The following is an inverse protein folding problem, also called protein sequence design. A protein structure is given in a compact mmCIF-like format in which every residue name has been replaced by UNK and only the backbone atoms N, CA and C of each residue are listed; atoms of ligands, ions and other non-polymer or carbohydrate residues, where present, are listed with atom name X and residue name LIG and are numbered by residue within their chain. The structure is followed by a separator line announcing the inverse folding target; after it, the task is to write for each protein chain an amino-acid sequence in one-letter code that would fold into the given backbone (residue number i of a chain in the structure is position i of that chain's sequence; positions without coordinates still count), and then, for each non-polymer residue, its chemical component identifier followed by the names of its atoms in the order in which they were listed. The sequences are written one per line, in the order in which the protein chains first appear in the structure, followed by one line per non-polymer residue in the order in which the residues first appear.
data_IF_142342219958
#
_entry.id   IF_142342219958
#
_cell.length_a   1.000
_cell.length_b   1.000
_cell.length_c   1.000
_cell.angle_alpha   90.00
_cell.angle_beta   90.00
_cell.angle_gamma   90.00
#
_symmetry.space_group_name_H-M   'P 1'
#
loop_
_entity.id
_entity.type
_entity.pdbx_description
1 polymer ?
#
# COMPACT_ATOMS: atom_id res chain seq x y z
N UNK A 1 -24.60 -3.65 44.46
CA UNK A 1 -24.66 -4.37 43.47
C UNK A 1 -23.50 -3.02 42.39
N UNK A 2 -21.94 -3.77 43.04
CA UNK A 2 -20.45 -3.10 42.17
C UNK A 2 -20.02 -4.34 42.40
N UNK A 3 -19.59 -5.54 41.15
CA UNK A 3 -18.12 -6.38 41.20
C UNK A 3 -17.18 -5.98 40.81
N UNK A 4 -16.14 -5.91 41.39
CA UNK A 4 -14.81 -5.74 40.93
C UNK A 4 -14.47 -6.84 40.90
N UNK A 5 -13.51 -7.18 39.66
CA UNK A 5 -12.94 -8.26 39.21
C UNK A 5 -11.58 -8.45 39.91
N UNK A 6 -11.32 -10.26 40.13
CA UNK A 6 -10.58 -10.75 40.94
C UNK A 6 -8.75 -10.56 40.76
N UNK A 7 -7.91 -10.09 41.88
CA UNK A 7 -6.55 -9.93 41.44
C UNK A 7 -6.28 -11.72 41.17
N UNK A 8 -5.12 -12.06 40.40
CA UNK A 8 -4.49 -13.35 40.78
C UNK A 8 -3.02 -12.78 40.02
N UNK A 9 -2.44 -13.38 41.77
CA UNK A 9 -0.96 -13.07 41.70
C UNK A 9 -0.35 -14.83 41.56
N UNK A 10 0.76 -14.95 41.70
CA UNK A 10 1.49 -16.42 41.94
C UNK A 10 1.17 -17.65 40.95
N UNK A 11 2.37 -17.76 40.01
CA UNK A 11 3.08 -18.94 41.09
C UNK A 11 4.45 -19.38 39.70
N UNK A 12 5.61 -18.99 40.08
CA UNK A 12 6.67 -19.43 39.14
C UNK A 12 7.52 -19.64 40.75
N UNK A 13 8.95 -20.22 40.94
CA UNK A 13 9.37 -21.23 40.31
C UNK A 13 9.96 -22.57 40.09
N UNK A 14 10.56 -23.32 39.54
CA UNK A 14 11.92 -23.91 40.01
C UNK A 14 12.28 -24.46 38.16
N UNK A 15 13.30 -24.46 38.24
CA UNK A 15 14.39 -25.14 37.27
C UNK A 15 14.79 -26.55 37.02
N UNK A 16 15.26 -26.81 35.94
CA UNK A 16 16.56 -27.68 35.50
C UNK A 16 16.18 -27.62 34.02
N UNK A 17 17.34 -26.83 33.57
CA UNK A 17 18.91 -27.37 32.99
C UNK A 17 18.80 -27.76 31.91
N UNK A 18 19.50 -27.30 31.00
CA UNK A 18 19.81 -27.89 29.89
C UNK A 18 19.64 -28.50 28.45
N UNK A 19 19.73 -27.38 27.02
CA UNK A 19 19.75 -27.83 26.02
C UNK A 19 19.23 -27.12 25.17
N UNK A 20 19.94 -26.41 24.21
CA UNK A 20 19.87 -25.58 23.03
C UNK A 20 19.15 -24.54 22.51
N UNK A 21 19.90 -23.44 22.49
CA UNK A 21 18.95 -22.28 22.00
C UNK A 21 17.68 -22.22 21.48
N UNK A 22 16.92 -21.71 21.95
CA UNK A 22 15.36 -20.95 20.82
C UNK A 22 16.27 -19.85 20.53
N UNK A 23 16.42 -20.51 19.24
CA UNK A 23 16.74 -19.10 17.97
C UNK A 23 15.74 -18.61 18.12
N UNK A 24 15.42 -17.11 17.80
CA UNK A 24 14.01 -16.41 17.40
C UNK A 24 13.90 -16.86 16.01
N UNK A 25 12.67 -17.60 15.82
CA UNK A 25 12.22 -17.84 14.55
C UNK A 25 11.98 -16.47 13.43
N UNK A 26 12.78 -17.17 12.49
CA UNK A 26 13.48 -16.43 11.61
C UNK A 26 11.70 -16.43 10.59
N UNK A 27 11.77 -14.92 10.82
CA UNK A 27 10.03 -14.61 9.84
C UNK A 27 10.65 -14.85 9.02
N UNK A 28 9.66 -15.73 7.69
CA UNK A 28 10.15 -16.34 6.28
C UNK A 28 10.12 -15.30 5.48
N UNK A 29 11.26 -14.85 4.61
CA UNK A 29 11.12 -13.83 3.60
C UNK A 29 10.48 -13.89 2.60
N UNK A 30 10.19 -12.87 1.84
CA UNK A 30 8.93 -12.84 0.69
C UNK A 30 9.13 -14.28 -0.35
N UNK A 31 10.70 -14.12 -0.66
CA UNK A 31 11.19 -15.47 -1.67
C UNK A 31 10.57 -17.00 -1.27
N UNK A 32 10.78 -16.62 0.52
CA UNK A 32 10.50 -18.02 0.83
C UNK A 32 9.83 -18.87 0.56
N UNK A 33 8.66 -17.62 0.86
CA UNK A 33 7.22 -17.34 0.72
C UNK A 33 6.57 -18.55 -0.85
N UNK A 34 7.26 -17.19 -1.48
CA UNK A 34 6.55 -17.34 -3.00
C UNK A 34 7.54 -18.78 -3.44
N UNK A 35 8.46 -19.32 -3.06
CA UNK A 35 9.02 -20.29 -3.44
C UNK A 35 7.98 -21.61 -2.70
N UNK A 36 7.88 -21.63 -1.39
CA UNK A 36 6.70 -22.53 -1.31
C UNK A 36 5.41 -22.67 -1.66
N UNK A 37 5.10 -21.56 -1.76
CA UNK A 37 3.42 -21.24 -2.73
C UNK A 37 3.72 -22.11 -4.29
N UNK A 38 4.62 -21.70 -4.74
CA UNK A 38 4.81 -22.91 -5.98
C UNK A 38 5.54 -24.16 -6.05
N UNK A 39 5.85 -24.12 -5.10
CA UNK A 39 6.46 -25.78 -4.52
C UNK A 39 4.83 -26.37 -4.24
N UNK A 40 3.28 -25.93 -4.00
CA UNK A 40 1.86 -26.22 -3.54
C UNK A 40 1.69 -26.17 -2.34
N UNK A 41 2.34 -25.22 -1.72
CA UNK A 41 1.30 -24.80 -0.25
C UNK A 41 1.24 -23.58 -0.13
N UNK A 42 0.09 -23.65 -1.29
CA UNK A 42 -0.96 -22.41 -1.17
C UNK A 42 -0.77 -21.30 -0.08
N UNK A 43 -1.03 -21.74 0.61
CA UNK A 43 -1.96 -21.75 1.93
C UNK A 43 -1.02 -20.73 2.63
N UNK A 44 0.23 -20.64 2.47
CA UNK A 44 1.62 -19.76 3.01
C UNK A 44 1.31 -18.24 1.99
N UNK A 45 0.75 -18.16 1.06
CA UNK A 45 0.58 -17.07 0.15
C UNK A 45 -0.44 -16.12 1.13
N UNK A 46 -1.06 -16.79 1.70
CA UNK A 46 -2.03 -15.27 3.16
C UNK A 46 -0.93 -14.72 3.58
N UNK A 47 0.48 -15.23 4.33
CA UNK A 47 1.49 -14.51 4.77
C UNK A 47 1.91 -12.99 3.88
N UNK A 48 1.83 -12.85 2.47
CA UNK A 48 2.05 -12.14 1.47
C UNK A 48 1.02 -11.32 1.70
N UNK A 49 -0.11 -11.46 1.51
CA UNK A 49 -1.29 -10.64 1.66
C UNK A 49 -1.03 -10.10 2.82
N UNK A 50 -1.36 -10.77 4.10
CA UNK A 50 -1.47 -10.18 5.31
C UNK A 50 -0.28 -9.13 5.91
N UNK A 51 0.81 -9.14 5.07
CA UNK A 51 1.77 -8.21 5.48
C UNK A 51 1.54 -7.12 4.59
N UNK A 52 0.96 -6.81 3.06
CA UNK A 52 0.91 -6.40 2.22
C UNK A 52 0.19 -5.45 1.91
N UNK A 53 -1.22 -6.01 2.20
CA UNK A 53 -2.59 -5.43 2.32
C UNK A 53 -2.81 -3.85 2.07
N UNK A 54 -2.70 -3.68 3.89
CA UNK A 54 -2.60 -2.36 4.10
C UNK A 54 -2.21 -1.22 3.50
N UNK A 55 -0.64 -1.76 3.16
CA UNK A 55 0.41 -0.44 2.56
C UNK A 55 -0.45 -0.70 0.96
N UNK A 56 -0.71 -1.32 0.58
CA UNK A 56 -0.95 -1.47 -1.12
C UNK A 56 -2.62 -0.88 -1.05
N UNK A 57 -3.38 -0.78 0.08
CA UNK A 57 -4.45 -0.47 0.16
C UNK A 57 -4.27 1.07 0.47
N UNK A 58 -3.71 1.99 0.96
CA UNK A 58 -3.08 2.52 0.95
C UNK A 58 -2.35 3.48 0.13
N UNK A 59 -1.70 3.19 -0.87
CA UNK A 59 -1.34 3.10 -2.17
C UNK A 59 -2.37 4.04 -3.06
N UNK A 60 -2.94 2.86 -3.25
CA UNK A 60 -4.54 2.66 -4.42
C UNK A 60 -5.76 3.90 -4.25
N UNK A 61 -6.01 3.93 -2.87
CA UNK A 61 -6.64 4.71 -2.68
C UNK A 61 -5.56 6.28 -2.47
N UNK A 62 -4.78 6.40 -2.80
CA UNK A 62 -4.06 7.84 -2.87
C UNK A 62 -4.21 8.09 -4.44
N UNK A 63 -4.15 6.81 -4.83
CA UNK A 63 -3.78 7.03 -6.54
C UNK A 63 -5.53 7.00 -6.99
N UNK A 64 -6.28 6.21 -7.01
CA UNK A 64 -7.73 5.88 -7.30
C UNK A 64 -8.88 7.33 -6.39
N UNK A 65 -8.49 7.81 -5.28
CA UNK A 65 -9.65 8.75 -4.96
C UNK A 65 -10.60 8.24 -4.08
N UNK A 66 -11.17 6.74 -4.16
CA UNK A 66 -11.85 5.78 -3.73
C UNK A 66 -11.45 5.05 -2.83
N UNK A 67 -11.88 4.35 -1.36
CA UNK A 67 -11.35 3.19 -1.07
C UNK A 67 -12.16 2.27 -1.09
N UNK A 68 -13.24 1.80 -1.70
CA UNK A 68 -14.09 0.80 -2.30
C UNK A 68 -12.83 0.18 -3.53
N UNK A 69 -12.74 1.78 -4.57
CA UNK A 69 -12.23 1.25 -6.19
C UNK A 69 -10.82 0.69 -5.44
N UNK A 70 -10.29 0.91 -4.24
CA UNK A 70 -8.99 1.08 -3.93
C UNK A 70 -8.72 -0.65 -3.01
N UNK A 71 -9.76 -0.77 -2.37
CA UNK A 71 -9.74 -2.04 -2.08
C UNK A 71 -10.20 -3.55 -2.86
N UNK A 72 -11.25 -2.76 -4.07
CA UNK A 72 -11.35 -4.24 -5.34
C UNK A 72 -9.94 -3.84 -5.92
N UNK A 73 -8.99 -3.08 -6.22
CA UNK A 73 -7.91 -2.75 -7.07
C UNK A 73 -6.88 -3.73 -6.71
N UNK A 74 -6.86 -3.89 -4.89
CA UNK A 74 -5.79 -4.53 -4.36
C UNK A 74 -6.54 -5.81 -4.00
N UNK A 75 -7.70 -6.25 -4.71
CA UNK A 75 -7.42 -7.72 -4.29
C UNK A 75 -7.55 -7.91 -5.06
N UNK A 76 -7.94 -7.70 -6.46
CA UNK A 76 -7.60 -7.94 -8.13
C UNK A 76 -6.19 -7.96 -8.43
N UNK A 77 -5.50 -7.37 -7.69
CA UNK A 77 -3.75 -7.32 -7.99
C UNK A 77 -3.84 -8.67 -7.28
N UNK A 78 -3.83 -9.18 -5.67
CA UNK A 78 -3.25 -10.03 -5.09
C UNK A 78 -3.84 -11.39 -5.72
N UNK A 79 -5.13 -11.36 -6.72
CA UNK A 79 -6.05 -12.75 -7.38
C UNK A 79 -5.01 -12.64 -8.42
N UNK A 80 -4.62 -11.64 -8.98
CA UNK A 80 -3.87 -12.02 -10.22
C UNK A 80 -2.58 -12.28 -10.14
N UNK A 81 -1.88 -11.94 -9.27
CA UNK A 81 -0.76 -12.33 -8.57
C UNK A 81 -0.64 -13.67 -8.12
N UNK A 82 -1.44 -14.34 -7.79
CA UNK A 82 -1.60 -15.41 -7.22
C UNK A 82 -1.68 -16.58 -8.32
N UNK A 83 -2.22 -15.87 -9.41
CA UNK A 83 -3.02 -16.66 -10.49
C UNK A 83 -1.41 -16.64 -11.51
N UNK A 84 -0.39 -15.77 -11.75
CA UNK A 84 0.10 -15.58 -12.37
C UNK A 84 1.36 -15.45 -11.48
N UNK A 85 1.72 -15.97 -10.66
CA UNK A 85 2.75 -16.20 -9.45
C UNK A 85 4.37 -16.85 -10.10
N UNK A 86 4.51 -17.57 -11.08
CA UNK A 86 5.06 -18.54 -11.52
C UNK A 86 6.10 -17.52 -12.48
N UNK A 87 5.38 -16.64 -12.94
CA UNK A 87 6.04 -15.77 -13.70
C UNK A 87 7.00 -14.04 -13.33
N UNK A 88 6.65 -14.95 -11.79
CA UNK A 88 8.08 -14.46 -11.20
C UNK A 88 9.23 -14.36 -11.07
N UNK A 89 9.91 -14.07 -11.78
CA UNK A 89 10.88 -14.42 -12.39
C UNK A 89 12.15 -14.77 -11.39
N UNK A 90 11.80 -13.82 -10.12
CA UNK A 90 12.86 -13.55 -9.05
C UNK A 90 11.96 -13.64 -7.65
N UNK A 91 11.47 -14.67 -7.14
CA UNK A 91 10.80 -14.34 -6.25
C UNK A 91 11.60 -13.48 -4.81
N UNK A 92 12.64 -12.93 -4.75
CA UNK A 92 13.12 -12.43 -3.66
C UNK A 92 12.68 -10.95 -4.06
N UNK A 93 12.14 -10.20 -5.02
CA UNK A 93 11.64 -9.31 -5.86
C UNK A 93 10.28 -9.61 -6.10
N UNK A 94 9.32 -10.19 -5.41
CA UNK A 94 7.74 -10.16 -5.29
C UNK A 94 7.16 -9.07 -5.40
N UNK A 95 7.67 -7.90 -4.19
CA UNK A 95 7.41 -6.57 -3.46
C UNK A 95 6.98 -5.96 -5.04
N UNK A 96 8.04 -5.87 -5.66
CA UNK A 96 8.48 -4.97 -7.05
C UNK A 96 7.65 -5.20 -8.21
N UNK A 97 7.30 -6.56 -7.92
CA UNK A 97 6.56 -7.24 -9.49
C UNK A 97 5.24 -7.00 -9.39
N UNK A 98 4.76 -7.48 -7.99
CA UNK A 98 3.62 -7.22 -7.41
C UNK A 98 2.88 -5.79 -7.77
N UNK A 99 4.07 -4.90 -6.96
CA UNK A 99 3.76 -3.35 -7.32
C UNK A 99 3.41 -2.85 -8.83
N UNK A 100 3.52 -3.74 -10.17
CA UNK A 100 3.65 -3.43 -11.34
C UNK A 100 2.18 -3.86 -11.66
N UNK A 101 1.43 -4.89 -11.01
CA UNK A 101 0.65 -5.53 -11.10
C UNK A 101 -0.22 -4.65 -10.52
N UNK A 102 -0.50 -4.24 -9.18
CA UNK A 102 -1.44 -3.26 -8.84
C UNK A 102 -1.76 -1.81 -9.44
N UNK A 103 -0.14 -1.37 -9.54
CA UNK A 103 -0.04 -0.16 -10.20
C UNK A 103 -0.87 -0.13 -11.81
N UNK A 104 -0.90 -1.16 -12.58
CA UNK A 104 -1.35 -1.07 -13.52
C UNK A 104 -2.78 -1.29 -13.13
N UNK A 105 -3.49 -1.91 -12.81
CA UNK A 105 -5.01 -2.25 -11.93
C UNK A 105 -5.27 -0.59 -11.70
N UNK A 106 -4.12 -0.07 -10.96
CA UNK A 106 -5.21 1.30 -10.47
C UNK A 106 -4.86 2.55 -11.67
N UNK A 107 -3.99 2.40 -12.69
CA UNK A 107 -4.59 2.92 -13.70
C UNK A 107 -5.83 2.42 -14.60
N UNK A 108 -5.78 1.23 -14.58
CA UNK A 108 -6.94 0.79 -15.82
C UNK A 108 -8.05 0.87 -15.31
N UNK A 109 -8.64 1.28 -13.73
CA UNK A 109 -9.28 1.63 -12.95
C UNK A 109 -9.72 3.23 -13.33
N UNK A 110 -8.91 4.10 -13.35
CA UNK A 110 -9.17 5.83 -13.64
C UNK A 110 -9.57 5.79 -15.04
N UNK A 111 -8.95 4.46 -16.04
CA UNK A 111 -9.36 5.18 -16.81
C UNK A 111 -10.89 4.58 -17.36
N UNK A 112 -11.40 3.62 -16.42
CA UNK A 112 -12.89 3.04 -16.79
C UNK A 112 -13.63 4.56 -16.09
N UNK A 113 -13.25 4.89 -14.87
CA UNK A 113 -14.23 5.56 -13.75
C UNK A 113 -14.04 6.77 -15.19
N UNK A 114 -12.72 7.25 -15.43
CA UNK A 114 -12.80 8.43 -16.31
C UNK A 114 -13.86 8.66 -17.51
N UNK A 115 -14.18 7.20 -17.99
CA UNK A 115 -15.44 7.08 -19.03
C UNK A 115 -16.65 6.67 -18.62
N UNK A 116 -16.45 6.30 -17.47
CA UNK A 116 -18.21 6.60 -16.86
C UNK A 116 -18.33 7.70 -16.07
N UNK A 117 -17.31 8.64 -15.34
CA UNK A 117 -17.39 9.98 -14.68
C UNK A 117 -18.48 11.09 -16.54
N UNK A 118 -17.82 10.14 -17.87
CA UNK A 118 -18.64 11.21 -18.29
C UNK A 118 -20.14 11.03 -18.38
N UNK A 119 -20.93 10.25 -17.58
CA UNK A 119 -22.36 10.18 -17.40
C UNK A 119 -22.83 10.48 -16.46
N UNK A 120 -22.51 10.36 -15.13
CA UNK A 120 -22.66 11.06 -13.59
C UNK A 120 -21.38 11.45 -13.21
N UNK A 121 -21.31 12.37 -12.40
CA UNK A 121 -20.75 12.83 -11.31
C UNK A 121 -21.00 12.94 -10.01
N UNK A 122 -19.83 12.24 -9.30
CA UNK A 122 -20.72 11.73 -8.11
C UNK A 122 -19.16 12.19 -6.86
N UNK A 123 -18.90 13.38 -6.04
CA UNK A 123 -18.06 13.20 -4.37
C UNK A 123 -18.24 11.65 -3.84
N UNK A 124 -17.14 11.20 -3.89
CA UNK A 124 -16.97 10.29 -2.73
C UNK A 124 -15.59 9.69 -1.97
N UNK A 125 -14.88 11.23 -1.41
CA UNK A 125 -13.29 11.31 -0.94
C UNK A 125 -14.08 10.54 0.49
N UNK A 126 -13.89 8.94 0.54
CA UNK A 126 -13.61 8.64 1.91
C UNK A 126 -12.52 8.08 2.60
N UNK A 127 -12.21 8.38 3.39
CA UNK A 127 -11.07 8.09 4.25
C UNK A 127 -10.07 6.69 4.71
N UNK A 128 -9.53 6.50 3.75
CA UNK A 128 -8.86 4.92 3.85
C UNK A 128 -7.77 4.55 5.24
N UNK A 129 -8.30 5.44 6.12
CA UNK A 129 -7.13 5.23 7.41
C UNK A 129 -8.26 5.40 8.81
N UNK A 130 -8.64 3.93 9.03
CA UNK A 130 -9.34 3.56 10.09
C UNK A 130 -8.22 3.68 11.45
N UNK A 131 -6.92 4.80 11.68
CA UNK A 131 -6.09 4.39 12.57
C UNK A 131 -6.33 6.29 13.65
N UNK A 132 -6.79 5.69 14.42
CA UNK A 132 -7.22 7.03 15.50
C UNK A 132 -6.52 8.36 15.92
N UNK A 133 -6.95 9.32 15.07
CA UNK A 133 -6.76 10.43 15.30
C UNK A 133 -7.73 11.63 14.98
N UNK A 134 -7.89 12.30 15.54
CA UNK A 134 -8.90 12.92 15.87
C UNK A 134 -9.00 14.30 14.22
N UNK A 135 -10.45 14.83 14.62
CA UNK A 135 -11.27 15.51 13.46
C UNK A 135 -10.22 16.66 12.03
N UNK A 136 -8.85 17.10 13.26
CA UNK A 136 -8.10 17.81 12.48
C UNK A 136 -7.27 16.80 11.34
N UNK A 137 -6.97 15.78 12.21
CA UNK A 137 -6.44 14.75 11.27
C UNK A 137 -7.06 14.53 9.83
N UNK A 138 -8.00 14.11 10.02
CA UNK A 138 -9.49 13.87 8.98
C UNK A 138 -9.74 14.72 7.72
N UNK A 139 -9.55 16.11 8.68
CA UNK A 139 -9.62 17.35 7.66
C UNK A 139 -8.22 17.07 6.78
N UNK A 140 -7.39 17.04 7.57
CA UNK A 140 -6.01 17.59 6.93
C UNK A 140 -5.89 15.89 5.60
N UNK A 141 -5.99 15.07 5.73
CA UNK A 141 -6.08 14.39 5.00
C UNK A 141 -7.00 14.18 4.20
N UNK A 142 -8.29 14.73 3.83
CA UNK A 142 -9.03 15.27 3.01
C UNK A 142 -8.43 16.27 2.40
N UNK A 143 -7.92 17.26 3.23
CA UNK A 143 -7.31 18.21 1.85
C UNK A 143 -5.85 17.65 1.05
N UNK A 144 -4.83 16.66 1.41
CA UNK A 144 -4.01 16.09 0.75
C UNK A 144 -4.60 15.70 -0.59
N UNK A 145 -5.70 14.62 0.36
CA UNK A 145 -6.05 13.08 -0.90
C UNK A 145 -6.87 14.25 -2.31
N UNK A 146 -7.46 15.77 -1.54
CA UNK A 146 -7.90 16.50 -2.69
C UNK A 146 -6.90 17.37 -3.56
N UNK A 147 -5.92 17.51 -3.23
CA UNK A 147 -4.53 18.22 -3.47
C UNK A 147 -3.99 17.68 -4.74
N UNK A 148 -3.76 16.05 -4.31
CA UNK A 148 -3.32 14.43 -4.90
C UNK A 148 -4.20 14.36 -5.72
N UNK A 149 -5.54 14.45 -5.94
CA UNK A 149 -6.32 14.49 -6.54
C UNK A 149 -6.80 14.93 -8.23
N UNK A 150 -5.52 16.41 -7.87
CA UNK A 150 -6.11 17.23 -9.05
C UNK A 150 -4.32 17.61 -9.99
N UNK A 151 -3.90 16.55 -9.29
CA UNK A 151 -2.50 16.05 -9.82
C UNK A 151 -3.01 15.19 -11.12
N UNK A 152 -1.71 15.09 -12.73
CA UNK A 152 -1.72 13.69 -13.42
C UNK A 152 -1.49 12.99 -12.87
N UNK A 153 -2.36 11.68 -13.17
CA UNK A 153 -1.85 10.25 -12.87
C UNK A 153 -0.23 10.45 -12.67
N UNK A 154 0.42 10.28 -13.48
CA UNK A 154 1.91 10.22 -13.74
C UNK A 154 2.54 11.25 -12.57
N UNK A 155 2.45 12.60 -12.26
CA UNK A 155 2.64 13.28 -11.19
C UNK A 155 2.61 13.02 -9.88
N UNK A 156 0.98 12.61 -10.06
CA UNK A 156 0.47 11.87 -8.58
C UNK A 156 1.27 10.55 -8.21
N UNK A 157 1.74 9.20 -8.92
CA UNK A 157 2.35 8.09 -9.39
C UNK A 157 3.66 8.59 -8.43
N UNK A 158 4.34 9.23 -8.93
CA UNK A 158 5.83 9.78 -8.39
C UNK A 158 6.00 10.44 -7.14
N UNK A 159 5.35 11.47 -7.14
CA UNK A 159 4.87 12.25 -5.63
C UNK A 159 3.92 11.30 -4.54
N UNK A 160 3.22 10.36 -4.90
CA UNK A 160 3.42 8.94 -3.86
C UNK A 160 4.77 7.80 -3.73
N UNK A 161 5.14 7.60 -4.54
CA UNK A 161 6.04 6.78 -4.56
C UNK A 161 7.21 7.94 -3.69
N UNK A 162 7.65 8.82 -3.81
CA UNK A 162 8.66 9.92 -3.82
C UNK A 162 8.61 10.07 -1.99
N UNK A 163 7.36 10.90 -1.48
CA UNK A 163 6.99 11.41 0.00
C UNK A 163 6.20 10.08 0.99
N UNK A 164 5.60 9.21 0.33
CA UNK A 164 4.57 8.14 0.79
C UNK A 164 5.14 7.19 1.26
N UNK A 165 5.99 6.52 0.28
CA UNK A 165 6.15 5.13 0.53
C UNK A 165 7.87 5.46 0.12
N UNK A 166 8.40 6.81 0.21
CA UNK A 166 9.34 7.02 0.86
C UNK A 166 11.16 6.23 -0.17
N UNK A 167 10.93 6.52 -1.39
CA UNK A 167 11.66 5.50 -2.59
C UNK A 167 12.19 6.55 -2.75
N UNK A 168 13.81 6.41 -2.62
CA UNK A 168 14.31 7.06 -4.01
C UNK A 168 14.16 7.41 -5.49
N UNK A 169 14.74 7.96 -5.97
CA UNK A 169 14.74 8.41 -7.14
C UNK A 169 15.40 6.79 -8.23
N UNK A 170 16.40 6.53 -7.55
CA UNK A 170 16.93 5.50 -8.47
C UNK A 170 15.72 4.06 -7.96
N UNK A 171 15.06 4.31 -6.75
CA UNK A 171 14.02 2.88 -6.63
C UNK A 171 13.29 3.22 -7.73
N UNK A 172 12.30 4.48 -7.51
CA UNK A 172 11.35 4.51 -9.02
C UNK A 172 11.68 4.46 -10.12
N UNK A 173 13.00 5.19 -10.83
CA UNK A 173 13.48 4.70 -12.06
C UNK A 173 13.51 3.36 -12.27
N UNK A 174 14.05 2.68 -11.42
CA UNK A 174 13.89 0.83 -11.63
C UNK A 174 12.56 0.95 -11.29
N UNK A 175 11.35 0.79 -10.85
CA UNK A 175 10.46 0.42 -10.42
C UNK A 175 9.28 0.83 -12.15
N UNK A 176 9.65 2.07 -12.37
CA UNK A 176 9.03 2.83 -13.52
C UNK A 176 9.42 2.86 -14.72
N UNK A 177 10.78 2.14 -14.78
CA UNK A 177 11.30 2.35 -15.79
C UNK A 177 11.03 3.35 -16.38
N UNK A 178 11.78 4.19 -15.84
CA UNK A 178 11.98 5.69 -16.17
C UNK A 178 13.21 6.27 -15.87
N UNK A 179 13.56 7.78 -16.68
CA UNK A 179 14.67 8.03 -16.23
C UNK A 179 14.89 8.77 -14.81
N UNK A 180 15.55 9.12 -13.99
CA UNK A 180 15.41 10.15 -13.06
C UNK A 180 14.68 11.54 -13.51
N UNK A 181 16.19 12.46 -14.45
CA UNK A 181 15.90 13.49 -15.37
C UNK A 181 14.01 13.55 -15.37
N UNK A 182 13.37 12.58 -15.97
CA UNK A 182 11.74 12.66 -16.10
C UNK A 182 11.11 12.71 -15.22
N UNK A 183 11.45 12.05 -13.89
CA UNK A 183 11.02 11.88 -12.61
C UNK A 183 11.07 13.17 -11.52
N UNK A 184 12.31 13.56 -12.24
CA UNK A 184 12.55 15.28 -11.30
C UNK A 184 10.96 16.03 -11.66
N UNK A 185 11.41 15.93 -13.49
CA UNK A 185 10.64 16.99 -13.88
C UNK A 185 8.90 16.17 -13.93
N UNK A 186 8.21 15.39 -13.64
CA UNK A 186 6.93 15.27 -13.17
C UNK A 186 7.06 15.76 -11.33
N UNK A 187 7.90 15.34 -10.84
CA UNK A 187 7.80 16.40 -9.82
C UNK A 187 7.52 17.55 -9.66
N UNK A 188 8.67 18.47 -10.43
CA UNK A 188 8.21 19.80 -10.59
C UNK A 188 6.87 20.12 -10.83
N UNK A 189 6.44 19.67 -11.85
CA UNK A 189 5.42 20.48 -12.29
C UNK A 189 4.51 19.49 -11.09
N UNK A 190 4.46 18.10 -10.34
CA UNK A 190 3.33 18.33 -9.43
C UNK A 190 3.23 19.05 -8.05
N UNK A 191 4.80 19.84 -7.66
CA UNK A 191 5.03 20.71 -6.74
C UNK A 191 4.23 22.25 -7.08
N UNK A 192 4.44 22.92 -8.29
CA UNK A 192 4.20 23.21 -8.89
C UNK A 192 2.24 23.76 -9.21
N UNK A 193 1.21 22.41 -9.49
CA UNK A 193 0.13 21.88 -8.96
C UNK A 193 -0.27 22.38 -8.20
N UNK A 194 -0.04 21.62 -7.06
CA UNK A 194 -0.11 21.73 -5.47
C UNK A 194 0.06 22.73 -4.90
N UNK A 195 1.36 23.85 -5.41
CA UNK A 195 0.72 25.33 -4.89
C UNK A 195 0.14 25.94 -5.24
N UNK A 196 -0.36 25.93 -6.56
CA UNK A 196 -1.56 26.32 -7.04
C UNK A 196 -3.02 26.02 -6.19
N UNK A 197 -3.15 24.87 -6.17
CA UNK A 197 -4.31 24.08 -5.28
C UNK A 197 -4.42 24.88 -3.80
N UNK A 198 -3.21 24.63 -3.18
CA UNK A 198 -2.96 24.85 -1.81
C UNK A 198 -3.19 26.89 -1.47
N UNK A 199 -2.79 27.54 -2.57
CA UNK A 199 -3.13 28.87 -2.85
C UNK A 199 -4.40 29.64 -3.16
N UNK A 200 -5.53 28.43 -3.74
CA UNK A 200 -6.82 28.59 -3.89
C UNK A 200 -7.40 28.68 -3.23
N UNK A 201 -7.30 27.14 -1.61
CA UNK A 201 -7.94 26.90 -0.61
C UNK A 201 -7.15 27.71 0.91
N UNK A 202 -6.44 28.94 0.57
CA UNK A 202 -5.86 29.51 1.42
C UNK A 202 -6.82 31.18 1.64
#
# INVERSE_FOLDING_TARGET
MQRQPIRYQSLAPALFSGGKGLRPESQATDGDIVRSVLAGDRERYAQLVERYRDRYARYAARMLGSVDAAEDAVQDAFVRAFDQLSQCKDPDKFVGWFFLILRNRCFAERRRSRSEASLDAADSVAAADRTDGGAETAERRRALQHALLALTADQREVFVLKHVEGLSYGEIAERLSASIPSLKMRMHRAYDRLREELRDHA
#
